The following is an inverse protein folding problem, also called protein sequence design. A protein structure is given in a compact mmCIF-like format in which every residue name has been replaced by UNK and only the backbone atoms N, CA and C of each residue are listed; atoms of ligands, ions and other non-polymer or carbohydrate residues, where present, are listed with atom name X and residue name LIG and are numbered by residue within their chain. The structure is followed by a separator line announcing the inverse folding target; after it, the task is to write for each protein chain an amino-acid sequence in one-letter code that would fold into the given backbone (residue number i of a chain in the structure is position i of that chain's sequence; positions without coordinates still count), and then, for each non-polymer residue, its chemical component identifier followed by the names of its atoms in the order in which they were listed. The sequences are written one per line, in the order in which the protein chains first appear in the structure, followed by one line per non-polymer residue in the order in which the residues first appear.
data_IF_293045769707
#
_entry.id   IF_293045769707
#
_cell.length_a   1.000
_cell.length_b   1.000
_cell.length_c   1.000
_cell.angle_alpha   90.00
_cell.angle_beta   90.00
_cell.angle_gamma   90.00
#
_symmetry.space_group_name_H-M   'P 1'
#
loop_
_entity.id
_entity.type
_entity.pdbx_description
1 polymer ?
#
# COMPACT_ATOMS: atom_id res chain seq x y z
N UNK A 1 -32.76 -2.44 -4.92
CA UNK A 1 -31.74 -1.41 -4.37
C UNK A 1 -31.00 -2.20 -3.26
N UNK A 2 -29.93 -2.26 -4.32
CA UNK A 2 -28.39 -2.46 -3.69
C UNK A 2 -28.07 -1.75 -3.03
N UNK A 3 -27.75 -1.24 -2.08
CA UNK A 3 -27.77 0.13 -0.93
C UNK A 3 -26.12 0.16 -1.35
N UNK A 4 -25.82 1.18 -2.05
CA UNK A 4 -24.08 1.09 -1.72
C UNK A 4 -23.62 0.98 -0.43
N UNK A 5 -23.18 0.33 0.09
CA UNK A 5 -22.05 0.07 1.37
C UNK A 5 -21.34 1.04 1.78
N UNK A 6 -22.05 2.35 2.78
CA UNK A 6 -20.84 3.65 2.90
C UNK A 6 -20.32 3.39 3.82
N UNK A 7 -18.66 3.37 4.03
CA UNK A 7 -17.76 3.12 4.83
C UNK A 7 -16.65 3.97 4.27
N UNK A 8 -15.52 4.75 5.21
CA UNK A 8 -14.81 5.15 5.58
C UNK A 8 -12.80 4.23 4.95
N UNK A 9 -12.24 4.94 3.72
CA UNK A 9 -11.01 4.33 3.39
C UNK A 9 -10.11 5.27 4.16
N UNK A 10 -9.13 4.54 5.07
CA UNK A 10 -8.48 5.62 5.71
C UNK A 10 -6.98 4.61 5.21
N UNK A 11 -5.73 5.51 5.21
CA UNK A 11 -4.54 4.92 4.42
C UNK A 11 -3.45 5.31 5.23
N UNK A 12 -2.41 4.57 5.37
CA UNK A 12 -1.01 4.93 5.99
C UNK A 12 0.23 4.34 5.42
N UNK A 13 1.30 4.40 5.93
CA UNK A 13 2.62 3.42 5.15
C UNK A 13 3.49 2.91 6.38
N UNK A 14 4.29 1.85 5.80
CA UNK A 14 5.31 1.46 6.57
C UNK A 14 5.64 1.08 8.18
N UNK A 15 4.84 0.77 8.38
CA UNK A 15 4.20 0.42 9.73
C UNK A 15 5.04 -0.63 10.41
N UNK A 16 5.90 -1.88 9.71
CA UNK A 16 7.37 -2.55 10.39
C UNK A 16 6.72 -3.16 11.55
N UNK A 17 5.23 -3.53 11.43
CA UNK A 17 4.36 -4.61 12.17
C UNK A 17 4.38 -3.94 13.63
N UNK A 18 4.54 -2.54 13.73
CA UNK A 18 4.08 -1.33 15.04
C UNK A 18 2.76 -1.38 15.28
N UNK A 19 1.80 -1.62 16.08
CA UNK A 19 0.46 -1.68 16.72
C UNK A 19 0.52 -0.10 17.33
N UNK A 20 1.31 0.82 17.88
CA UNK A 20 1.59 1.78 18.28
C UNK A 20 0.05 2.82 17.86
N UNK A 21 0.38 2.84 16.68
CA UNK A 21 -0.43 3.59 16.09
C UNK A 21 -2.32 3.42 16.02
N UNK A 22 -2.24 2.24 15.57
CA UNK A 22 -3.41 0.93 16.27
C UNK A 22 -4.03 1.09 17.55
N UNK A 23 -3.47 1.15 18.77
CA UNK A 23 -3.73 1.10 19.86
C UNK A 23 -4.45 2.81 20.18
N UNK A 24 -3.65 4.00 19.54
CA UNK A 24 -4.31 5.26 19.49
C UNK A 24 -5.45 5.72 18.72
N UNK A 25 -5.65 4.90 17.71
CA UNK A 25 -6.80 4.87 17.04
C UNK A 25 -7.97 4.26 17.80
N UNK A 26 -7.99 3.02 18.58
CA UNK A 26 -8.93 2.39 19.16
C UNK A 26 -8.93 2.84 20.37
N UNK A 27 -8.19 3.39 21.36
CA UNK A 27 -8.24 4.31 22.57
C UNK A 27 -9.36 5.08 22.32
N UNK A 28 -9.31 6.14 20.87
CA UNK A 28 -10.38 7.19 20.85
C UNK A 28 -11.48 7.06 20.17
N UNK A 29 -11.88 5.44 20.03
CA UNK A 29 -13.11 4.96 19.84
C UNK A 29 -13.74 5.55 18.53
N UNK A 30 -13.10 5.59 17.71
CA UNK A 30 -13.79 6.78 16.08
C UNK A 30 -14.10 5.81 14.94
N UNK A 31 -13.40 4.64 15.20
CA UNK A 31 -13.21 3.52 14.23
C UNK A 31 -14.48 2.23 13.96
N UNK A 32 -15.42 2.14 13.02
CA UNK A 32 -16.47 1.51 12.85
C UNK A 32 -15.89 0.36 11.97
N UNK A 33 -16.51 -0.87 12.17
CA UNK A 33 -16.44 -2.05 11.36
C UNK A 33 -16.68 -2.01 9.56
N UNK A 34 -17.39 -1.06 9.29
CA UNK A 34 -17.45 -0.43 8.05
C UNK A 34 -16.30 0.46 7.57
N UNK A 35 -15.08 0.40 8.45
CA UNK A 35 -13.90 0.99 7.80
C UNK A 35 -12.83 -0.06 7.54
N UNK A 36 -12.42 0.62 6.36
CA UNK A 36 -10.85 0.45 5.14
C UNK A 36 -10.10 0.59 6.11
N UNK A 37 -8.34 -0.02 6.55
CA UNK A 37 -7.36 0.63 6.41
C UNK A 37 -6.58 0.07 5.25
N UNK A 38 -5.59 0.97 4.39
CA UNK A 38 -4.73 0.38 3.78
C UNK A 38 -3.38 0.99 4.21
N UNK A 39 -2.34 -0.07 3.95
CA UNK A 39 -1.58 -0.18 4.45
C UNK A 39 -0.41 0.28 3.34
N UNK A 40 0.40 1.24 2.73
CA UNK A 40 1.32 1.29 1.63
C UNK A 40 2.37 0.69 1.46
N UNK A 41 2.34 -0.68 2.13
CA UNK A 41 3.74 -1.63 2.02
C UNK A 41 4.39 -1.21 2.82
N UNK A 42 4.89 -2.29 3.52
CA UNK A 42 6.16 -2.69 4.72
C UNK A 42 4.84 -2.57 6.04
N UNK A 43 3.96 -3.47 5.77
CA UNK A 43 3.14 -3.61 7.06
C UNK A 43 3.36 -4.32 7.87
N UNK A 44 4.48 -5.22 7.92
CA UNK A 44 5.43 -6.22 8.94
C UNK A 44 4.64 -6.50 9.64
N UNK A 45 3.44 -7.54 9.46
CA UNK A 45 2.42 -8.16 10.54
C UNK A 45 2.68 -9.94 9.66
N UNK A 46 2.81 -10.58 8.49
CA UNK A 46 2.90 -11.27 8.07
C UNK A 46 4.86 -11.51 7.54
N UNK A 47 5.22 -12.00 8.70
CA UNK A 47 6.83 -12.18 8.70
C UNK A 47 7.02 -13.43 8.92
N UNK A 48 6.30 -14.37 10.03
CA UNK A 48 6.85 -15.57 10.65
C UNK A 48 5.24 -16.24 10.24
N UNK A 49 5.75 -17.46 10.31
CA UNK A 49 4.97 -18.48 10.36
C UNK A 49 3.37 -18.15 11.35
N UNK A 50 3.93 -17.67 12.88
CA UNK A 50 2.82 -17.22 13.69
C UNK A 50 2.10 -15.64 13.38
N UNK A 51 2.35 -14.99 12.03
CA UNK A 51 1.25 -14.38 11.86
C UNK A 51 -0.04 -13.71 12.09
N UNK A 52 -0.45 -15.24 12.57
CA UNK A 52 -1.79 -15.14 12.71
C UNK A 52 -2.27 -14.43 13.97
N UNK A 53 -1.38 -14.53 15.22
CA UNK A 53 -1.47 -13.79 16.45
C UNK A 53 -1.04 -12.21 15.82
N UNK A 54 -0.47 -11.31 14.86
CA UNK A 54 -0.53 -10.38 14.89
C UNK A 54 -1.22 -10.32 13.90
N UNK A 55 -2.23 -10.61 13.25
CA UNK A 55 -2.95 -10.40 12.65
C UNK A 55 -4.20 -10.45 13.40
N UNK A 56 -4.60 -10.84 14.04
CA UNK A 56 -5.61 -11.19 15.31
C UNK A 56 -5.44 -9.60 16.29
N UNK A 57 -4.23 -9.63 16.43
CA UNK A 57 -3.91 -8.55 17.48
C UNK A 57 -4.54 -7.48 16.65
N UNK A 58 -4.12 -6.96 15.83
CA UNK A 58 -4.38 -5.91 14.75
C UNK A 58 -6.21 -5.78 14.41
N UNK A 59 -6.88 -6.82 14.23
CA UNK A 59 -8.06 -7.06 13.96
C UNK A 59 -8.84 -6.66 15.52
N UNK A 60 -8.41 -6.47 16.31
CA UNK A 60 -9.00 -6.35 17.82
C UNK A 60 -8.77 -4.99 17.95
N UNK A 61 -7.81 -4.50 17.42
CA UNK A 61 -7.20 -2.70 17.53
C UNK A 61 -8.13 -2.00 16.42
N UNK A 62 -8.50 -2.75 15.08
CA UNK A 62 -9.09 -1.73 14.11
C UNK A 62 -10.51 -3.12 13.72
N UNK A 63 -11.65 -2.42 14.38
CA UNK A 63 -12.80 -3.30 14.06
C UNK A 63 -13.31 -3.70 12.48
N UNK A 64 -12.36 -2.35 11.54
CA UNK A 64 -12.83 -2.92 10.37
C UNK A 64 -12.16 -3.62 9.26
N UNK A 65 -11.42 -3.46 8.04
CA UNK A 65 -10.90 -4.82 7.20
C UNK A 65 -9.73 -3.70 7.54
N UNK A 66 -8.52 -4.33 7.44
CA UNK A 66 -6.89 -4.12 6.99
C UNK A 66 -6.63 -4.63 5.75
N UNK A 67 -6.04 -3.73 4.81
CA UNK A 67 -5.82 -4.24 3.85
C UNK A 67 -3.79 -3.59 3.03
N UNK A 68 -3.06 -3.88 2.44
CA UNK A 68 -1.89 -3.95 2.35
C UNK A 68 -1.37 -4.43 0.90
N UNK A 69 -0.41 -2.83 0.57
CA UNK A 69 0.02 -3.85 -0.71
C UNK A 69 1.52 -4.43 -0.19
N UNK A 70 2.26 -5.11 -0.53
CA UNK A 70 3.35 -5.22 -0.31
C UNK A 70 4.51 -4.33 -0.71
N UNK A 71 5.54 -4.59 0.01
CA UNK A 71 7.39 -3.22 0.57
C UNK A 71 8.13 -4.58 -0.14
N UNK A 72 9.11 -3.72 -0.02
CA UNK A 72 10.56 -3.91 0.47
C UNK A 72 10.77 -5.17 1.76
N UNK A 73 10.14 -4.76 2.60
CA UNK A 73 10.27 -5.44 3.76
C UNK A 73 8.81 -6.25 4.09
N UNK A 74 8.42 -7.25 3.43
CA UNK A 74 7.44 -7.96 3.26
C UNK A 74 8.36 -9.47 3.41
N UNK A 75 7.51 -10.58 4.23
CA UNK A 75 7.81 -12.43 3.86
C UNK A 75 7.32 -12.20 2.73
N UNK A 76 8.32 -12.10 1.27
CA UNK A 76 7.43 -12.39 -0.06
C UNK A 76 7.22 -14.24 -0.45
N UNK A 77 7.94 -14.94 0.59
CA UNK A 77 7.73 -16.71 0.06
C UNK A 77 6.45 -16.73 0.84
N UNK A 78 6.25 -16.55 2.06
CA UNK A 78 4.73 -16.37 3.14
C UNK A 78 3.59 -16.13 2.26
N UNK A 79 3.57 -14.58 1.55
CA UNK A 79 2.81 -13.91 0.78
C UNK A 79 2.40 -15.00 -0.14
N UNK A 80 3.31 -15.50 -0.73
CA UNK A 80 3.25 -15.95 -2.35
C UNK A 80 2.45 -17.28 -2.19
N UNK A 81 2.73 -18.07 -0.69
CA UNK A 81 2.10 -19.42 -0.42
C UNK A 81 -0.06 -19.30 0.09
N UNK A 82 0.08 -18.12 0.35
CA UNK A 82 -1.15 -18.19 0.33
C UNK A 82 -2.66 -18.15 -0.32
N UNK A 83 -3.81 -18.37 0.23
CA UNK A 83 -5.06 -18.32 -0.59
C UNK A 83 -4.79 -17.52 -1.33
N UNK A 84 -5.72 -17.33 -2.79
CA UNK A 84 -5.48 -16.37 -3.39
C UNK A 84 -7.26 -16.51 -3.51
N UNK A 85 -7.51 -14.95 -3.40
CA UNK A 85 -9.55 -15.14 -3.34
C UNK A 85 -9.92 -13.45 -4.19
N UNK A 86 -11.05 -13.42 -4.42
CA UNK A 86 -11.27 -12.10 -5.09
C UNK A 86 -12.08 -11.07 -3.64
N UNK A 87 -11.91 -10.27 -3.55
CA UNK A 87 -11.71 -9.43 -3.07
C UNK A 87 -12.07 -7.95 -3.53
N UNK A 88 -13.16 -7.03 -3.07
CA UNK A 88 -13.66 -5.89 -3.98
C UNK A 88 -12.99 -5.43 -5.51
N UNK A 89 -13.04 -6.73 -6.08
CA UNK A 89 -13.11 -6.47 -7.89
C UNK A 89 -11.49 -7.42 -8.20
N UNK A 90 -10.34 -6.80 -7.45
CA UNK A 90 -9.07 -7.43 -7.61
C UNK A 90 -8.82 -8.42 -6.71
N UNK A 91 -8.03 -9.47 -7.26
CA UNK A 91 -6.96 -10.75 -6.80
C UNK A 91 -6.51 -10.28 -5.39
N UNK A 92 -6.96 -10.98 -3.88
CA UNK A 92 -5.38 -10.73 -3.09
C UNK A 92 -5.45 -12.07 -2.53
N UNK A 93 -4.61 -11.77 -1.25
CA UNK A 93 -3.83 -12.95 -0.23
C UNK A 93 -4.83 -12.68 0.56
N UNK A 94 -5.40 -14.12 0.80
CA UNK A 94 -5.87 -13.94 2.28
C UNK A 94 -5.28 -14.12 3.01
N UNK A 95 -5.07 -13.27 4.19
CA UNK A 95 -4.41 -13.63 5.41
C UNK A 95 -5.04 -13.85 6.81
N UNK A 96 -6.02 -12.97 7.03
CA UNK A 96 -7.50 -13.54 8.02
C UNK A 96 -8.87 -13.25 7.63
N UNK A 97 -9.60 -13.75 8.47
CA UNK A 97 -11.17 -12.81 8.13
C UNK A 97 -10.89 -11.50 7.27
N UNK A 98 -10.64 -10.30 7.88
CA UNK A 98 -10.52 -9.20 7.75
C UNK A 98 -9.46 -8.77 7.36
N UNK A 99 -8.29 -9.44 7.00
CA UNK A 99 -7.00 -8.72 6.58
C UNK A 99 -6.35 -9.67 5.06
N UNK A 100 -5.92 -8.56 4.15
CA UNK A 100 -5.97 -9.10 3.06
C UNK A 100 -4.56 -8.60 2.74
N UNK A 101 -3.90 -9.42 1.71
CA UNK A 101 -2.67 -8.74 1.14
C UNK A 101 -3.02 -8.36 -0.73
N UNK A 102 -3.12 -7.04 -0.91
CA UNK A 102 -3.65 -6.79 -2.50
C UNK A 102 -2.37 -6.52 -3.31
N UNK A 103 -2.56 -7.81 -4.84
CA UNK A 103 -2.18 -8.43 -5.11
C UNK A 103 -1.79 -7.14 -6.04
N UNK A 104 -0.18 -7.26 -6.68
CA UNK A 104 0.16 -6.07 -7.61
C UNK A 104 -0.44 -6.04 -8.58
N UNK A 105 -0.68 -4.65 -8.92
CA UNK A 105 -1.57 -4.46 -10.64
C UNK A 105 -3.16 -4.71 -10.78
N UNK A 106 -3.23 -5.03 -9.99
CA UNK A 106 -4.85 -5.15 -9.40
C UNK A 106 -5.21 -3.95 -9.06
N UNK A 107 -6.96 -3.37 -9.16
CA UNK A 107 -8.18 -2.84 -9.09
C UNK A 107 -8.53 -2.81 -8.14
N UNK A 108 -9.66 -2.29 -6.93
CA UNK A 108 -10.23 -2.30 -6.26
C UNK A 108 -11.38 -1.34 -6.27
N UNK A 109 -12.42 -2.12 -6.23
CA UNK A 109 -14.06 -0.88 -6.34
C UNK A 109 -14.30 -1.01 -4.61
N UNK A 110 -13.79 0.00 -4.06
CA UNK A 110 -14.19 0.40 -2.38
C UNK A 110 -15.15 1.37 -2.48
N UNK A 111 -16.35 1.44 -1.97
CA UNK A 111 -17.30 2.60 -1.92
C UNK A 111 -17.28 3.46 -2.75
N UNK A 112 -17.18 2.94 -4.38
CA UNK A 112 -17.39 3.85 -5.24
C UNK A 112 -16.39 4.48 -6.19
N UNK A 113 -14.98 3.97 -4.85
CA UNK A 113 -13.96 4.52 -5.48
C UNK A 113 -12.81 3.00 -6.34
N UNK A 114 -12.36 3.64 -7.57
CA UNK A 114 -11.44 2.43 -8.00
C UNK A 114 -9.88 3.08 -7.63
N UNK A 115 -9.20 2.19 -6.94
CA UNK A 115 -8.03 1.86 -6.31
C UNK A 115 -6.84 1.03 -7.12
N UNK A 116 -5.80 1.71 -7.77
CA UNK A 116 -5.28 0.91 -8.52
C UNK A 116 -3.79 0.82 -7.61
N UNK A 117 -3.41 -0.65 -7.11
CA UNK A 117 -2.21 -1.16 -6.29
C UNK A 117 -1.13 -1.19 -7.05
N UNK A 118 -0.28 -0.91 -6.31
CA UNK A 118 1.68 -1.55 -7.11
C UNK A 118 2.39 -1.91 -5.89
N UNK A 119 2.72 -2.55 -5.07
CA UNK A 119 3.70 -3.18 -4.51
C UNK A 119 4.87 -2.93 -4.72
N UNK A 120 5.86 -3.75 -4.06
CA UNK A 120 7.56 -3.67 -3.83
C UNK A 120 8.65 -2.15 -4.11
N UNK A 121 9.68 -2.71 -3.71
CA UNK A 121 10.65 -1.53 -4.31
C UNK A 121 12.10 -2.68 -3.61
N UNK A 122 13.31 -1.75 -4.31
CA UNK A 122 14.51 -2.52 -4.06
C UNK A 122 15.01 -2.09 -2.42
N UNK A 123 15.50 -3.36 -1.95
CA UNK A 123 16.24 -3.15 -0.67
C UNK A 123 17.26 -2.39 -0.62
N UNK A 124 17.74 -1.49 -0.17
CA UNK A 124 19.37 -0.85 0.09
C UNK A 124 19.82 -1.36 1.50
N UNK A 125 19.60 -2.14 2.00
CA UNK A 125 20.17 -3.04 2.89
C UNK A 125 20.64 -4.49 3.06
N UNK A 126 20.09 -5.29 1.78
CA UNK A 126 20.80 -6.69 1.64
C UNK A 126 22.29 -6.68 1.87
N UNK A 127 23.20 -5.71 2.11
CA UNK A 127 24.42 -6.32 2.52
C UNK A 127 24.48 -6.30 4.38
N UNK A 128 23.80 -6.40 4.72
CA UNK A 128 22.62 -6.74 6.69
C UNK A 128 22.18 -7.82 6.29
N UNK A 129 21.77 -8.00 5.25
CA UNK A 129 20.60 -9.41 5.50
C UNK A 129 20.88 -10.47 4.96
N UNK A 130 20.17 -11.35 4.86
CA UNK A 130 20.52 -12.99 4.51
C UNK A 130 19.11 -13.27 3.28
N UNK A 131 19.39 -13.35 2.32
CA UNK A 131 18.60 -14.16 0.93
C UNK A 131 17.54 -15.17 1.60
N UNK A 132 16.57 -14.75 1.31
CA UNK A 132 15.58 -16.16 1.78
C UNK A 132 14.93 -16.09 3.14
N UNK A 133 15.96 -15.59 3.85
CA UNK A 133 15.38 -15.03 5.27
C UNK A 133 14.61 -13.95 5.64
N UNK A 134 15.63 -12.68 5.53
CA UNK A 134 14.93 -11.89 5.84
C UNK A 134 15.20 -10.73 4.68
N UNK A 135 15.55 -10.97 3.45
CA UNK A 135 15.21 -10.40 2.14
C UNK A 135 15.10 -11.42 1.10
N UNK A 136 14.39 -11.04 0.03
CA UNK A 136 14.07 -11.95 -1.22
C UNK A 136 14.26 -11.20 -2.01
N UNK A 137 14.31 -11.73 -3.31
CA UNK A 137 14.65 -11.08 -4.99
C UNK A 137 13.45 -10.62 -4.91
N UNK A 138 11.98 -11.52 -4.67
CA UNK A 138 10.48 -10.45 -5.14
C UNK A 138 10.40 -9.67 -4.34
N UNK A 139 11.22 -8.57 -3.86
CA UNK A 139 10.83 -7.59 -3.21
C UNK A 139 10.97 -6.40 -4.28
N UNK A 140 11.54 -6.83 -5.10
CA UNK A 140 11.42 -5.77 -6.81
C UNK A 140 10.27 -6.69 -7.36
N UNK A 141 9.55 -5.97 -7.96
CA UNK A 141 8.30 -6.32 -9.05
C UNK A 141 9.57 -7.19 -10.32
N UNK A 142 8.83 -7.97 -10.83
CA UNK A 142 9.23 -9.02 -12.25
C UNK A 142 8.72 -8.17 -13.41
N UNK A 143 9.58 -8.11 -14.43
CA UNK A 143 8.68 -7.42 -15.61
C UNK A 143 7.58 -8.19 -16.33
N UNK A 144 6.97 -9.38 -15.65
CA UNK A 144 6.18 -9.58 -15.97
C UNK A 144 4.56 -8.98 -14.90
N UNK A 145 4.78 -8.63 -13.54
CA UNK A 145 4.13 -7.77 -12.53
C UNK A 145 3.76 -6.88 -13.61
N UNK A 146 5.14 -6.12 -13.58
CA UNK A 146 5.36 -4.75 -14.72
C UNK A 146 4.54 -4.72 -15.53
N UNK A 147 4.59 -5.63 -16.26
CA UNK A 147 3.48 -5.83 -17.73
C UNK A 147 2.12 -5.30 -17.32
N UNK A 148 1.60 -6.53 -16.33
CA UNK A 148 0.71 -6.74 -15.70
C UNK A 148 -0.19 -5.46 -15.12
N UNK A 149 0.38 -4.77 -14.18
CA UNK A 149 0.34 -3.51 -14.19
C UNK A 149 -0.04 -2.66 -15.06
N UNK A 150 0.78 -2.43 -15.68
CA UNK A 150 0.92 -1.13 -16.91
C UNK A 150 -0.03 -1.34 -17.61
N UNK A 151 -0.55 -2.73 -17.93
CA UNK A 151 -1.93 -2.96 -19.06
C UNK A 151 -2.99 -2.52 -17.62
N UNK A 152 -2.85 -2.80 -17.08
CA UNK A 152 -4.50 -3.00 -16.16
C UNK A 152 -4.52 -1.24 -15.76
N UNK A 153 -3.25 -0.52 -15.82
CA UNK A 153 -3.52 0.66 -15.41
C UNK A 153 -3.89 1.55 -16.37
N UNK A 154 -3.12 1.24 -17.80
CA UNK A 154 -3.36 2.19 -19.08
C UNK A 154 -4.89 1.54 -19.62
N UNK A 155 -5.68 0.25 -19.44
CA UNK A 155 -6.98 0.05 -19.98
C UNK A 155 -7.89 0.72 -18.85
N UNK A 156 -7.85 0.62 -17.61
CA UNK A 156 -8.90 1.29 -16.79
C UNK A 156 -8.07 2.97 -16.47
N UNK A 157 -7.66 3.88 -17.20
CA UNK A 157 -7.21 4.96 -16.61
C UNK A 157 -8.63 6.15 -16.57
N UNK A 158 -9.53 6.12 -17.25
CA UNK A 158 -10.65 6.81 -16.96
C UNK A 158 -11.49 6.57 -15.78
N UNK A 159 -11.37 5.50 -15.15
CA UNK A 159 -12.10 4.67 -14.19
C UNK A 159 -11.43 4.80 -12.68
N UNK A 160 -10.05 5.38 -12.79
CA UNK A 160 -9.11 5.17 -11.78
C UNK A 160 -8.94 6.31 -11.07
N UNK A 161 -9.47 6.46 -9.75
CA UNK A 161 -9.68 7.20 -8.62
C UNK A 161 -8.84 7.51 -8.16
N UNK A 162 -7.74 6.83 -7.13
CA UNK A 162 -6.20 6.59 -6.92
C UNK A 162 -5.42 6.05 -7.01
N UNK A 163 -4.09 5.80 -7.01
CA UNK A 163 -3.27 4.86 -7.11
C UNK A 163 -2.74 4.91 -5.79
N UNK A 164 -1.96 3.47 -5.06
CA UNK A 164 -1.16 3.33 -4.22
C UNK A 164 -0.09 2.30 -4.61
N UNK A 165 0.93 3.18 -4.22
CA UNK A 165 2.48 2.33 -4.53
C UNK A 165 3.00 2.36 -3.17
N UNK A 166 4.10 1.73 -3.49
CA UNK A 166 5.26 1.52 -2.14
C UNK A 166 5.95 2.19 -2.49
N UNK A 167 6.45 1.89 -3.30
CA UNK A 167 7.75 2.65 -4.15
C UNK A 167 7.58 4.25 -4.74
N UNK A 168 7.98 5.04 -4.54
CA UNK A 168 7.81 6.98 -5.27
C UNK A 168 8.20 6.92 -6.28
N UNK A 169 7.10 7.78 -7.09
CA UNK A 169 8.07 7.87 -8.42
C UNK A 169 9.59 8.75 -8.46
N UNK A 170 10.15 8.46 -9.34
CA UNK A 170 11.16 9.02 -9.81
C UNK A 170 11.89 10.71 -8.97
N UNK A 171 10.92 11.75 -9.62
CA UNK A 171 11.05 13.04 -9.87
C UNK A 171 10.67 13.89 -8.32
N UNK A 172 10.01 12.77 -7.43
CA UNK A 172 9.28 12.85 -6.51
C UNK A 172 10.42 12.79 -5.09
N UNK A 173 11.45 11.82 -5.41
CA UNK A 173 12.28 11.76 -4.73
C UNK A 173 13.78 13.37 -4.28
N UNK A 174 13.65 14.23 -5.19
CA UNK A 174 14.13 15.46 -5.64
C UNK A 174 13.18 16.50 -4.53
N UNK A 175 12.35 16.09 -3.73
CA UNK A 175 11.31 16.96 -2.91
C UNK A 175 11.47 16.03 -1.42
N UNK A 176 12.17 14.93 -1.00
CA UNK A 176 12.36 14.94 -0.10
C UNK A 176 13.22 14.58 0.52
N UNK A 177 13.46 14.67 1.97
CA UNK A 177 14.59 15.16 2.91
C UNK A 177 15.05 13.96 3.31
N UNK A 178 14.83 12.39 3.09
CA UNK A 178 15.51 11.16 3.03
C UNK A 178 16.51 11.27 1.61
N UNK A 179 17.66 11.53 1.16
CA UNK A 179 18.35 11.06 0.04
C UNK A 179 18.40 8.99 0.22
N UNK A 180 17.73 8.85 -0.71
CA UNK A 180 17.86 6.77 -1.08
C UNK A 180 18.93 7.20 -2.68
N UNK A 181 20.11 6.49 -2.32
CA UNK A 181 20.90 6.57 -3.76
C UNK A 181 19.92 5.69 -4.39
N UNK A 182 19.71 5.84 -5.55
CA UNK A 182 18.81 4.59 -7.03
C UNK A 182 20.54 4.16 -7.32
N UNK A 183 20.83 2.79 -7.49
CA UNK A 183 21.40 2.07 -8.33
C UNK A 183 21.05 2.42 -9.74
N UNK A 184 22.08 1.98 -10.43
CA UNK A 184 22.09 2.45 -12.06
C UNK A 184 20.85 1.41 -12.59
N UNK A 185 20.80 0.56 -12.19
CA UNK A 185 19.61 -1.28 -12.43
C UNK A 185 18.48 -0.96 -12.14
N UNK A 186 18.20 0.04 -10.88
CA UNK A 186 17.01 -0.08 -10.69
C UNK A 186 15.70 0.81 -10.99
N UNK A 187 14.92 0.37 -11.91
CA UNK A 187 14.19 1.31 -13.07
C UNK A 187 12.97 1.25 -12.43
N UNK A 188 12.15 0.88 -11.00
CA UNK A 188 11.12 0.78 -10.45
C UNK A 188 10.82 2.59 -10.35
N UNK A 189 11.25 3.16 -10.23
CA UNK A 189 11.12 4.87 -9.62
C UNK A 189 10.99 5.61 -11.54
N UNK A 190 11.75 4.85 -12.22
CA UNK A 190 11.22 5.71 -13.50
C UNK A 190 10.02 5.22 -14.42
N UNK A 191 9.54 4.02 -14.02
CA UNK A 191 8.61 3.49 -14.78
C UNK A 191 6.96 4.07 -14.04
N UNK A 192 7.49 4.40 -12.59
CA UNK A 192 6.40 5.12 -11.69
C UNK A 192 6.13 6.13 -11.98
N UNK A 193 7.16 7.27 -12.27
CA UNK A 193 7.44 8.45 -13.04
C UNK A 193 6.77 8.47 -14.24
N UNK A 194 6.65 7.80 -15.54
CA UNK A 194 6.24 7.42 -16.61
C UNK A 194 4.63 7.27 -16.59
N UNK A 195 3.87 6.66 -15.02
CA UNK A 195 2.64 6.21 -15.31
C UNK A 195 2.13 7.04 -14.28
N UNK A 196 2.59 8.32 -13.05
CA UNK A 196 2.45 9.17 -12.26
C UNK A 196 1.68 10.42 -13.56
N UNK A 197 2.90 10.38 -14.87
CA UNK A 197 2.37 11.51 -15.71
C UNK A 197 1.32 11.05 -16.31
N UNK A 198 1.17 9.83 -16.85
CA UNK A 198 -0.38 9.39 -17.26
C UNK A 198 -1.83 9.55 -16.73
N UNK A 199 -1.02 8.87 -15.58
CA UNK A 199 -2.96 8.86 -14.63
C UNK A 199 -3.20 10.67 -14.40
N UNK A 200 -2.13 11.17 -13.98
CA UNK A 200 -2.03 12.44 -13.70
C UNK A 200 -3.43 13.58 -14.25
N UNK A 201 -3.22 12.90 -15.34
CA UNK A 201 -4.15 13.44 -16.79
C UNK A 201 -5.44 13.06 -16.68
N UNK A 202 -5.95 11.63 -15.88
CA UNK A 202 -6.83 10.83 -16.12
C UNK A 202 -7.92 12.21 -15.41
N UNK A 203 -9.31 12.10 -15.95
CA UNK A 203 -10.61 12.79 -15.61
C UNK A 203 -10.87 12.56 -14.02
N UNK A 204 -11.38 11.51 -13.76
CA UNK A 204 -11.63 10.92 -12.39
C UNK A 204 -10.05 10.80 -11.44
N UNK A 205 -9.12 10.85 -11.60
CA UNK A 205 -8.17 10.68 -10.54
C UNK A 205 -8.10 11.56 -10.11
N UNK A 206 -7.84 11.20 -8.83
CA UNK A 206 -7.77 12.70 -7.57
C UNK A 206 -6.59 12.54 -6.95
N UNK A 207 -5.84 11.24 -6.43
CA UNK A 207 -4.22 10.67 -5.44
C UNK A 207 -3.74 10.18 -5.58
N UNK A 208 -2.24 9.90 -5.58
CA UNK A 208 -1.28 8.95 -5.64
C UNK A 208 -0.74 9.20 -4.80
N UNK A 209 -1.03 7.43 -3.53
CA UNK A 209 0.07 8.03 -2.14
C UNK A 209 1.25 7.01 -2.48
N UNK A 210 2.08 6.84 -2.26
CA UNK A 210 3.56 6.06 -1.65
C UNK A 210 3.51 5.83 -0.19
N UNK A 211 4.46 5.07 0.23
CA UNK A 211 5.21 4.35 1.44
C UNK A 211 7.13 4.68 0.97
N UNK A 212 7.85 3.96 1.33
CA UNK A 212 9.01 3.61 1.35
C UNK A 212 9.84 4.66 1.66
N UNK A 213 9.84 5.75 1.89
CA UNK A 213 10.40 6.84 2.08
C UNK A 213 10.53 7.30 3.39
N UNK A 214 9.68 6.66 4.05
CA UNK A 214 9.51 7.12 5.64
C UNK A 214 9.38 9.13 6.35
N UNK A 215 8.47 9.63 5.10
CA UNK A 215 8.10 10.65 5.49
C UNK A 215 6.31 10.85 5.10
N UNK A 216 5.98 11.79 6.07
CA UNK A 216 4.74 12.46 5.68
C UNK A 216 4.75 13.66 4.96
N UNK A 217 4.91 13.41 3.51
CA UNK A 217 4.64 14.61 3.06
C UNK A 217 3.81 14.68 1.59
N UNK A 218 3.57 15.90 1.22
CA UNK A 218 2.60 16.55 -0.04
C UNK A 218 3.73 16.83 -0.77
N UNK A 219 3.93 15.84 -1.75
CA UNK A 219 5.11 16.46 -2.90
C UNK A 219 4.04 17.12 -3.68
N UNK A 220 3.36 17.22 -4.44
CA UNK A 220 2.06 17.63 -5.32
C UNK A 220 0.90 17.60 -4.79
N UNK A 221 -0.42 18.59 -5.03
CA UNK A 221 -1.21 18.36 -4.66
C UNK A 221 -2.10 17.24 -5.11
N UNK A 222 -1.11 15.93 -5.91
CA UNK A 222 -1.68 15.04 -6.43
C UNK A 222 -0.99 13.63 -6.23
N UNK A 223 -0.27 13.64 -5.35
CA UNK A 223 1.02 13.07 -4.98
C UNK A 223 1.64 13.30 -3.58
N UNK A 224 1.14 12.57 -2.66
CA UNK A 224 1.46 12.29 -1.26
C UNK A 224 2.24 11.12 -0.53
N UNK A 225 3.67 11.49 0.00
CA UNK A 225 4.44 10.15 1.08
C UNK A 225 3.42 10.21 2.22
N UNK A 226 3.56 8.50 2.23
CA UNK A 226 2.91 8.05 3.96
C UNK A 226 4.17 7.64 4.63
N UNK A 227 4.04 7.85 5.41
CA UNK A 227 4.30 6.85 7.06
C UNK A 227 3.58 6.97 8.35
N UNK A 228 4.02 7.70 9.24
CA UNK A 228 3.29 8.27 10.36
C UNK A 228 1.93 8.74 10.35
N UNK A 229 1.06 9.42 9.37
CA UNK A 229 0.12 9.72 9.05
C UNK A 229 -0.73 9.00 8.92
N UNK A 230 -1.89 8.93 9.07
CA UNK A 230 -3.20 8.47 9.05
C UNK A 230 -4.07 9.02 8.69
N UNK A 231 -4.82 8.57 7.38
CA UNK A 231 -5.37 10.20 6.35
C UNK A 231 -6.98 8.98 6.47
N UNK A 232 -7.89 10.00 6.11
CA UNK A 232 -8.65 8.91 5.07
C UNK A 232 -8.65 10.22 3.96
N UNK A 233 -8.54 8.95 2.56
CA UNK A 233 -8.36 9.05 1.48
C UNK A 233 -8.69 10.07 0.85
N UNK A 234 -8.66 11.00 0.28
CA UNK A 234 -8.72 12.49 -0.34
C UNK A 234 -8.85 13.17 0.70
N UNK A 235 -8.87 13.17 2.24
CA UNK A 235 -8.31 14.59 3.20
C UNK A 235 -7.00 14.21 3.13
N UNK A 236 -7.11 15.80 3.80
CA UNK A 236 -5.26 16.13 3.84
C UNK A 236 -4.66 16.06 5.47
N UNK A 237 -6.01 16.02 6.46
CA UNK A 237 -5.68 16.13 7.42
C UNK A 237 -5.48 14.73 8.32
N UNK A 238 -4.55 14.37 9.12
CA UNK A 238 -4.28 13.21 10.00
C UNK A 238 -5.52 13.16 10.80
N UNK A 239 -5.98 11.80 11.24
CA UNK A 239 -6.59 11.56 12.02
C UNK A 239 -5.60 11.22 13.48
N UNK A 240 -5.76 12.33 14.69
CA UNK A 240 -4.75 12.24 15.23
C UNK A 240 -5.44 10.63 16.00
N UNK A 241 -4.11 9.83 16.24
CA UNK A 241 -4.16 8.58 16.99
C UNK A 241 -3.14 8.77 18.30
N UNK A 242 -2.31 9.68 18.43
CA UNK A 242 -1.40 10.24 19.63
C UNK A 242 -2.38 11.59 20.06
#
# INVERSE_FOLDING_TARGET
MTGCTTGRIFITGDKHGSFIPFFGLHEKGQMRDTDILIIAGDAGYVWNEDYIYKADTLQQLFPGTVVFIDGNHENHVLLAGMDIVRWNGGRAHKVSDRMYHLMRGEIYSVYGNNIFVFGGARSNDIDRRTEGQTWWKQEEPTLEEIGYGRKQLMENLHEIDYVITHETPLFAREFISRLKEIEYDYHLPEIFEDWYEIVSEGRRFQKWYFGHMHVDQLITPKLRALHNDILQIGEETPVRWA
#
